data_IF_867497787398
#
_entry.id   IF_867497787398
#
_cell.length_a   1.000
_cell.length_b   1.000
_cell.length_c   1.000
_cell.angle_alpha   90.00
_cell.angle_beta   90.00
_cell.angle_gamma   90.00
#
_symmetry.space_group_name_H-M   'P 1'
#
loop_
_entity.id
_entity.type
_entity.pdbx_description
1 polymer ?
#
# COMPACT_ATOMS: atom_id res chain seq x y z
N UNK A 1 3.96 -8.16 -16.92
CA UNK A 1 2.90 -7.27 -17.49
C UNK A 1 1.03 -8.67 -17.41
N UNK A 2 1.28 -9.41 -17.63
CA UNK A 2 0.25 -10.72 -17.60
C UNK A 2 0.11 -10.77 -15.67
N UNK A 3 0.98 -10.98 -14.93
CA UNK A 3 0.88 -11.42 -13.83
C UNK A 3 0.53 -10.55 -12.98
N UNK A 4 0.42 -8.96 -13.14
CA UNK A 4 0.12 -8.34 -12.38
C UNK A 4 -1.20 -8.08 -12.74
N UNK A 5 -2.38 -8.19 -13.43
CA UNK A 5 -3.49 -8.72 -13.94
C UNK A 5 -4.94 -9.48 -13.00
N UNK A 6 -3.73 -10.19 -12.25
CA UNK A 6 -4.83 -11.36 -11.84
C UNK A 6 -4.38 -11.00 -10.35
N UNK A 7 -4.06 -10.09 -9.86
CA UNK A 7 -3.84 -10.23 -8.08
C UNK A 7 -5.41 -10.06 -7.82
N UNK A 8 -6.17 -10.95 -7.35
CA UNK A 8 -7.37 -11.22 -6.38
C UNK A 8 -7.63 -9.88 -5.34
N UNK A 9 -8.33 -9.58 -5.91
CA UNK A 9 -9.21 -8.54 -4.45
C UNK A 9 -9.47 -8.85 -3.65
N UNK A 10 -8.25 -9.10 -2.17
CA UNK A 10 -9.12 -9.72 -0.96
C UNK A 10 -9.05 -8.11 0.00
N UNK A 11 -10.01 -8.87 1.15
CA UNK A 11 -10.61 -7.77 1.69
C UNK A 11 -9.12 -6.89 2.84
N UNK A 12 -8.29 -6.79 2.74
CA UNK A 12 -7.04 -6.14 3.47
C UNK A 12 -6.68 -5.05 2.47
N UNK A 13 -6.31 -5.19 1.29
CA UNK A 13 -6.18 -3.83 0.61
C UNK A 13 -7.37 -3.30 0.44
N UNK A 14 -8.70 -4.13 -0.13
CA UNK A 14 -9.82 -3.19 0.32
C UNK A 14 -10.07 -2.21 1.33
N UNK A 15 -10.53 -2.96 2.70
CA UNK A 15 -10.05 -2.07 3.52
C UNK A 15 -9.69 -0.77 3.89
N UNK A 16 -7.79 -0.35 3.02
CA UNK A 16 -7.37 0.17 3.23
C UNK A 16 -7.45 1.23 2.16
N UNK A 17 -8.01 0.93 1.05
CA UNK A 17 -8.81 1.69 -0.06
C UNK A 17 -9.53 2.68 0.70
N UNK A 18 -11.05 1.73 1.29
CA UNK A 18 -11.68 2.18 1.67
C UNK A 18 -11.98 3.53 2.66
N UNK A 19 -11.12 3.36 3.54
CA UNK A 19 -10.50 4.41 4.56
C UNK A 19 -9.66 5.37 3.82
N UNK A 20 -9.02 5.32 3.05
CA UNK A 20 -7.89 6.23 2.71
C UNK A 20 -8.93 7.33 1.64
N UNK A 21 -9.88 6.45 0.80
CA UNK A 21 -10.54 7.24 -0.17
C UNK A 21 -11.52 7.61 -0.10
N UNK A 22 -11.92 7.40 1.00
CA UNK A 22 -13.14 7.99 1.58
C UNK A 22 -12.65 9.36 2.30
N UNK A 23 -11.58 9.15 3.39
CA UNK A 23 -10.74 10.61 4.22
C UNK A 23 -10.32 11.40 3.00
N UNK A 24 -9.88 11.06 2.07
CA UNK A 24 -9.09 11.54 0.87
C UNK A 24 -10.60 12.71 0.08
N UNK A 25 -11.75 11.84 -0.30
CA UNK A 25 -12.86 12.50 -0.62
C UNK A 25 -13.50 13.73 0.31
N UNK A 26 -13.48 13.47 1.55
CA UNK A 26 -14.32 14.53 2.51
C UNK A 26 -13.04 15.68 2.90
N UNK A 27 -11.71 15.33 2.86
CA UNK A 27 -10.85 16.74 2.99
C UNK A 27 -9.85 17.24 2.35
N UNK A 28 -9.58 16.22 1.35
CA UNK A 28 -8.62 17.02 0.17
C UNK A 28 -9.30 18.44 -0.44
N UNK A 29 -7.95 18.91 -0.96
CA UNK A 29 -8.64 20.21 -1.56
C UNK A 29 -8.22 19.75 -3.31
N UNK A 30 -7.16 18.83 -3.46
CA UNK A 30 -6.36 18.87 -4.51
C UNK A 30 -6.49 16.76 -4.74
N UNK A 31 -7.14 16.01 -5.07
CA UNK A 31 -7.16 14.88 -5.77
C UNK A 31 -6.32 14.64 -6.88
N UNK A 32 -5.42 13.97 -7.20
CA UNK A 32 -4.65 12.78 -8.37
C UNK A 32 -5.33 11.50 -8.91
N UNK A 33 -6.17 11.45 -10.10
CA UNK A 33 -6.70 9.92 -10.48
C UNK A 33 -5.46 9.62 -11.65
N UNK A 34 -4.74 11.00 -11.85
CA UNK A 34 -3.45 10.24 -12.81
C UNK A 34 -2.50 11.37 -12.70
N UNK A 35 -1.24 10.78 -13.28
CA UNK A 35 -0.28 11.71 -13.16
C UNK A 35 -0.37 13.38 -13.70
N UNK A 36 -0.89 13.45 -15.19
CA UNK A 36 -1.71 14.77 -14.93
C UNK A 36 -2.92 15.16 -15.05
N UNK A 37 -3.77 14.01 -14.82
CA UNK A 37 -5.50 14.26 -14.26
C UNK A 37 -5.90 14.78 -12.60
N UNK A 38 -6.35 15.61 -12.49
CA UNK A 38 -6.50 16.18 -10.94
C UNK A 38 -7.79 16.49 -10.97
N UNK A 39 -8.72 16.49 -9.59
CA UNK A 39 -9.69 17.08 -9.21
C UNK A 39 -9.60 17.98 -8.11
N UNK A 40 -9.97 18.92 -8.65
CA UNK A 40 -10.38 20.65 -7.44
C UNK A 40 -10.65 21.31 -7.06
N UNK A 41 -12.49 20.55 -7.99
CA UNK A 41 -13.31 20.97 -7.35
C UNK A 41 -14.65 19.74 -6.90
N UNK A 42 -14.78 19.89 -5.67
CA UNK A 42 -15.46 19.03 -4.74
C UNK A 42 -17.23 19.63 -4.55
N UNK A 43 -18.15 18.58 -4.68
CA UNK A 43 -19.27 19.36 -4.55
C UNK A 43 -19.65 18.91 -2.46
N UNK A 44 -20.50 19.63 -2.24
CA UNK A 44 -21.00 19.30 -1.00
C UNK A 44 -20.59 17.73 -0.86
N UNK A 45 -21.66 17.01 -1.59
CA UNK A 45 -22.44 15.85 -1.68
C UNK A 45 -21.44 14.79 -1.78
N UNK A 46 -20.36 15.28 -2.45
CA UNK A 46 -18.67 14.10 -2.71
C UNK A 46 -18.32 14.34 -1.29
N UNK A 47 -18.15 15.17 -0.53
CA UNK A 47 -17.64 15.54 0.38
C UNK A 47 -18.29 15.07 1.73
N UNK A 48 -19.73 14.81 1.76
CA UNK A 48 -20.50 14.13 2.57
C UNK A 48 -19.90 12.76 2.99
N UNK A 49 -19.78 12.75 4.20
CA UNK A 49 -19.26 10.72 4.53
C UNK A 49 -20.08 9.95 4.21
N UNK A 50 -21.22 9.90 4.74
CA UNK A 50 -22.06 9.00 3.98
C UNK A 50 -21.97 8.32 2.43
N UNK A 51 -22.10 9.28 1.57
CA UNK A 51 -22.03 9.25 0.19
C UNK A 51 -20.59 8.87 -0.55
N UNK A 52 -19.29 9.87 0.39
CA UNK A 52 -17.93 9.70 -0.03
C UNK A 52 -17.86 7.56 0.23
N UNK A 53 -18.18 7.53 1.69
CA UNK A 53 -18.17 5.85 1.97
C UNK A 53 -19.16 4.93 1.40
N UNK A 54 -20.65 5.31 0.52
CA UNK A 54 -20.71 4.50 -0.01
C UNK A 54 -20.58 4.15 -1.38
N UNK A 55 -19.62 4.97 -1.70
CA UNK A 55 -19.57 5.28 -3.00
C UNK A 55 -18.11 4.04 -3.04
N UNK A 56 -17.02 4.20 -2.33
CA UNK A 56 -15.92 3.26 -2.28
C UNK A 56 -16.37 1.87 -1.96
N UNK A 57 -17.63 1.81 -0.92
CA UNK A 57 -18.03 0.70 -0.38
C UNK A 57 -18.43 -0.21 -1.42
N UNK A 58 -19.26 0.25 -2.82
CA UNK A 58 -19.68 -0.11 -3.82
C UNK A 58 -18.51 -0.54 -4.52
N UNK A 59 -17.25 0.15 -4.99
CA UNK A 59 -16.57 -0.30 -5.13
C UNK A 59 -15.81 -1.81 -5.09
N UNK A 60 -16.53 -2.44 -3.60
CA UNK A 60 -15.37 -3.57 -2.87
C UNK A 60 -16.93 -4.89 -3.86
N UNK A 61 -18.28 -3.80 -3.19
CA UNK A 61 -19.31 -4.93 -3.25
C UNK A 61 -19.44 -5.19 -5.01
N UNK A 62 -19.24 -4.45 -5.54
CA UNK A 62 -19.16 -5.15 -7.11
C UNK A 62 -18.30 -6.28 -7.67
N UNK A 63 -17.09 -6.23 -6.59
CA UNK A 63 -16.28 -7.36 -7.14
C UNK A 63 -16.72 -8.61 -6.15
N UNK A 64 -16.59 -9.97 -6.76
CA UNK A 64 -16.89 -10.93 -6.29
C UNK A 64 -16.41 -11.40 -4.87
N UNK A 65 -16.49 -11.81 -3.76
CA UNK A 65 -15.72 -12.76 -2.98
C UNK A 65 -14.85 -13.68 -3.33
N UNK A 66 -13.64 -13.67 -2.50
CA UNK A 66 -13.07 -14.47 -3.22
C UNK A 66 -12.78 -16.27 -2.57
N UNK A 67 -13.57 -16.44 -1.22
CA UNK A 67 -13.59 -17.72 -0.34
C UNK A 67 -14.67 -16.64 0.87
N UNK A 68 -15.29 -17.64 1.16
CA UNK A 68 -16.00 -17.62 2.60
C UNK A 68 -15.39 -16.65 3.78
N UNK A 69 -14.14 -16.35 3.73
CA UNK A 69 -13.61 -15.69 4.97
C UNK A 69 -13.58 -14.01 4.59
N UNK A 70 -12.92 -13.77 3.09
CA UNK A 70 -13.40 -12.52 2.35
C UNK A 70 -14.87 -12.22 2.28
N UNK A 71 -15.87 -12.88 2.29
CA UNK A 71 -17.12 -12.74 1.99
C UNK A 71 -17.74 -11.99 3.65
N UNK A 72 -17.18 -12.91 4.44
CA UNK A 72 -17.42 -12.23 5.74
C UNK A 72 -16.84 -10.99 5.99
N UNK A 73 -15.41 -11.22 5.66
CA UNK A 73 -14.77 -10.12 5.96
C UNK A 73 -15.25 -8.48 5.53
N UNK A 74 -15.85 -8.49 4.38
CA UNK A 74 -16.50 -7.73 3.34
C UNK A 74 -17.60 -7.03 3.85
N UNK A 75 -18.69 -7.79 4.59
CA UNK A 75 -19.84 -7.90 5.42
C UNK A 75 -19.29 -6.81 6.72
N UNK A 76 -18.54 -7.74 7.37
CA UNK A 76 -18.29 -7.39 8.84
C UNK A 76 -17.73 -5.73 9.38
N UNK A 77 -16.87 -5.27 7.89
CA UNK A 77 -15.26 -4.55 8.06
C UNK A 77 -16.03 -3.05 8.10
N UNK A 78 -17.12 -3.12 7.95
CA UNK A 78 -17.95 -1.93 7.62
C UNK A 78 -17.76 -1.00 8.97
N UNK A 79 -17.75 -1.39 10.58
CA UNK A 79 -17.61 -0.58 11.48
C UNK A 79 -16.70 -0.74 11.24
N UNK A 80 -16.06 -1.06 11.88
CA UNK A 80 -14.42 -1.09 11.73
C UNK A 80 -13.56 0.16 10.53
N UNK A 81 -13.62 0.17 9.29
CA UNK A 81 -13.67 0.97 8.48
C UNK A 81 -14.26 2.09 8.90
N UNK A 82 -15.55 2.79 9.44
CA UNK A 82 -16.33 4.13 10.31
C UNK A 82 -15.02 4.26 10.94
N UNK A 83 -14.63 3.62 12.08
CA UNK A 83 -14.15 3.75 13.75
C UNK A 83 -12.40 4.62 12.92
N UNK A 84 -11.85 3.59 12.16
CA UNK A 84 -10.92 3.71 11.35
C UNK A 84 -10.94 5.30 10.39
N UNK A 85 -12.01 5.01 9.83
CA UNK A 85 -12.00 7.05 8.78
C UNK A 85 -12.08 7.94 9.83
N UNK A 86 -12.24 7.97 11.15
CA UNK A 86 -12.40 9.17 12.31
C UNK A 86 -11.23 9.38 12.34
N UNK A 87 -10.16 7.94 12.87
CA UNK A 87 -9.30 8.45 13.32
C UNK A 87 -7.95 8.71 12.40
N UNK A 88 -8.19 8.01 11.32
CA UNK A 88 -7.40 8.74 10.53
C UNK A 88 -7.82 10.30 9.42
N UNK A 89 -8.79 10.58 9.80
CA UNK A 89 -9.26 12.09 9.11
C UNK A 89 -8.88 13.07 10.29
N UNK A 90 -8.97 12.43 11.51
CA UNK A 90 -8.13 13.61 12.82
C UNK A 90 -6.62 13.53 12.90
N UNK A 91 -6.14 12.49 12.54
CA UNK A 91 -4.72 12.90 12.24
C UNK A 91 -3.95 13.48 11.31
N UNK A 92 -4.50 13.09 10.15
CA UNK A 92 -4.59 13.94 8.68
C UNK A 92 -4.49 15.38 8.88
N UNK A 93 -5.76 15.78 9.50
CA UNK A 93 -6.23 17.14 9.76
C UNK A 93 -4.97 17.80 10.85
N UNK A 94 -5.05 17.14 11.86
CA UNK A 94 -4.04 17.78 12.92
C UNK A 94 -1.98 17.80 12.14
N UNK A 95 -1.75 17.02 11.24
CA UNK A 95 -0.22 17.17 10.74
C UNK A 95 -0.45 17.80 9.69
N UNK A 96 -1.29 18.05 9.19
CA UNK A 96 -1.34 18.99 7.49
C UNK A 96 -1.67 20.09 8.56
N UNK A 97 -2.68 20.52 9.14
CA UNK A 97 -2.93 21.73 9.76
C UNK A 97 -4.18 22.34 8.63
N UNK A 98 -3.72 23.93 8.19
CA UNK A 98 -4.08 24.96 7.56
C UNK A 98 -4.28 24.78 6.00
N UNK A 99 -2.88 24.27 5.72
CA UNK A 99 -2.10 23.95 4.39
C UNK A 99 -3.26 23.41 3.47
N UNK A 100 -2.79 23.66 2.27
CA UNK A 100 -3.62 23.03 1.37
C UNK A 100 -3.21 21.67 1.03
N UNK A 101 -3.82 20.75 0.92
CA UNK A 101 -4.09 19.35 1.09
C UNK A 101 -4.55 18.69 -0.60
N UNK A 102 -3.30 17.96 -0.66
CA UNK A 102 -3.08 17.23 -1.78
C UNK A 102 -3.20 15.84 -1.72
N UNK A 103 -3.90 15.18 -2.60
CA UNK A 103 -3.74 13.36 -2.61
C UNK A 103 -3.20 12.88 -3.73
N UNK A 104 -2.84 11.39 -3.08
CA UNK A 104 -2.61 10.75 -4.90
C UNK A 104 -1.45 11.30 -5.57
N UNK A 105 -0.82 12.13 -5.10
CA UNK A 105 0.38 12.99 -5.67
C UNK A 105 0.93 11.86 -6.90
N UNK A 106 1.18 11.85 -7.96
CA UNK A 106 1.90 11.26 -8.18
C UNK A 106 3.85 11.57 -8.14
N UNK A 107 4.99 11.10 -8.31
CA UNK A 107 5.99 11.24 -7.66
C UNK A 107 6.84 10.03 -8.60
N UNK A 108 8.23 10.75 -9.69
CA UNK A 108 9.08 9.97 -10.17
C UNK A 108 10.46 10.10 -9.43
N UNK A 109 11.36 9.52 -9.67
CA UNK A 109 12.84 9.73 -9.68
C UNK A 109 13.26 8.67 -10.46
N UNK A 110 14.99 9.30 -11.18
CA UNK A 110 15.21 8.24 -11.89
C UNK A 110 16.86 8.50 -11.79
N UNK A 111 17.48 7.89 -10.47
CA UNK A 111 19.17 8.37 -11.09
C UNK A 111 20.21 7.94 -12.53
N UNK A 112 20.84 8.96 -12.45
CA UNK A 112 21.67 8.99 -13.88
C UNK A 112 21.84 7.37 -14.40
N UNK A 113 22.49 6.46 -13.64
CA UNK A 113 22.19 4.94 -14.10
C UNK A 113 21.30 4.03 -14.24
N UNK A 114 20.39 4.40 -14.07
CA UNK A 114 19.07 3.53 -14.21
C UNK A 114 18.36 3.65 -15.09
N UNK A 115 17.98 2.66 -15.38
CA UNK A 115 17.21 2.06 -17.05
C UNK A 115 15.73 2.72 -17.13
N UNK A 116 15.18 2.51 -15.81
CA UNK A 116 13.61 3.11 -15.76
C UNK A 116 13.32 3.79 -14.38
N UNK A 117 12.62 4.84 -14.39
CA UNK A 117 12.11 5.39 -13.31
C UNK A 117 11.82 5.13 -12.00
N UNK A 118 11.82 5.02 -10.88
CA UNK A 118 11.18 4.83 -9.57
C UNK A 118 9.81 5.44 -9.38
N UNK A 119 8.68 4.98 -9.57
CA UNK A 119 7.20 6.20 -9.57
C UNK A 119 6.57 5.37 -7.83
N UNK A 120 6.04 6.53 -7.59
CA UNK A 120 5.31 6.43 -6.44
C UNK A 120 4.35 6.87 -6.45
N UNK A 121 2.55 7.29 -5.24
CA UNK A 121 1.90 8.15 -4.79
C UNK A 121 2.06 8.25 -3.35
N UNK A 122 1.77 9.49 -3.37
CA UNK A 122 1.67 10.15 -2.20
C UNK A 122 0.18 10.21 -1.40
N UNK A 123 0.15 9.55 -0.18
CA UNK A 123 -1.12 9.57 0.11
C UNK A 123 -1.73 11.06 0.22
N UNK A 124 -1.23 11.76 1.42
CA UNK A 124 -1.58 12.77 1.41
C UNK A 124 -0.21 14.16 1.23
N UNK A 125 -0.30 15.24 1.28
CA UNK A 125 1.03 16.00 0.68
C UNK A 125 0.26 17.77 0.88
N UNK A 126 1.24 18.85 2.14
CA UNK A 126 1.29 19.73 1.61
C UNK A 126 2.07 20.53 0.94
N UNK A 127 2.74 21.74 1.29
CA UNK A 127 3.62 22.47 0.87
C UNK A 127 4.75 21.86 1.41
N UNK A 128 5.03 21.93 3.11
CA UNK A 128 5.76 21.35 3.65
C UNK A 128 5.91 19.92 4.04
N UNK A 129 5.24 19.13 4.09
CA UNK A 129 4.75 18.23 4.55
C UNK A 129 4.41 17.07 3.70
N UNK A 130 4.42 15.57 3.79
CA UNK A 130 3.93 14.42 3.43
C UNK A 130 3.51 13.45 4.22
N UNK A 131 2.21 12.68 3.86
CA UNK A 131 1.88 11.35 5.35
C UNK A 131 1.60 10.48 4.24
N UNK A 132 2.48 9.48 4.48
CA UNK A 132 2.34 8.02 4.04
C UNK A 132 1.57 7.17 5.08
N UNK A 133 0.20 6.89 4.79
CA UNK A 133 -0.82 6.47 5.66
C UNK A 133 -0.59 4.93 5.31
N UNK A 134 -0.57 4.06 6.75
CA UNK A 134 -0.80 2.54 6.74
C UNK A 134 -1.90 1.90 7.54
N UNK A 135 -3.08 1.61 7.68
CA UNK A 135 -3.94 1.01 7.75
C UNK A 135 -3.80 -0.46 7.83
N UNK A 136 -4.35 -0.59 9.51
CA UNK A 136 -4.10 -1.95 9.33
C UNK A 136 -5.65 -2.59 9.63
N UNK A 137 -5.70 -3.03 8.91
CA UNK A 137 -7.43 -4.06 8.90
C UNK A 137 -7.47 -4.81 9.80
N UNK A 138 -9.07 -4.78 10.58
CA UNK A 138 -9.47 -5.72 11.40
C UNK A 138 -8.70 -7.62 11.34
N UNK A 139 -8.43 -8.06 12.09
CA UNK A 139 -7.97 -9.67 11.86
C UNK A 139 -9.34 -10.65 12.03
N UNK A 140 -9.23 -11.61 11.07
CA UNK A 140 -10.04 -12.52 11.02
C UNK A 140 -9.83 -13.85 11.05
N UNK A 141 -10.25 -14.63 12.28
CA UNK A 141 -9.60 -15.90 12.99
C UNK A 141 -11.47 -16.66 13.17
N UNK A 142 -11.15 -18.03 12.69
CA UNK A 142 -12.14 -19.13 13.02
C UNK A 142 -11.93 -18.90 14.40
N UNK A 143 -13.57 -19.33 14.86
CA UNK A 143 -13.69 -19.45 16.60
C UNK A 143 -13.11 -20.94 16.38
N UNK A 144 -12.63 -21.42 17.49
CA UNK A 144 -12.29 -22.85 17.90
C UNK A 144 -13.40 -23.43 17.81
N UNK A 145 -13.24 -25.01 17.51
CA UNK A 145 -14.39 -25.71 17.13
C UNK A 145 -16.04 -25.17 16.83
N UNK A 146 -15.87 -24.50 15.99
CA UNK A 146 -16.99 -23.60 15.68
C UNK A 146 -16.76 -22.95 13.95
N UNK A 147 -18.23 -23.31 12.75
CA UNK A 147 -17.89 -22.56 11.71
C UNK A 147 -17.91 -21.36 11.47
N UNK A 148 -17.35 -20.54 12.37
CA UNK A 148 -17.89 -19.07 12.60
C UNK A 148 -17.01 -18.63 12.70
N UNK A 149 -16.57 -16.77 12.11
CA UNK A 149 -15.76 -16.18 12.09
C UNK A 149 -16.01 -14.90 13.07
N UNK A 150 -14.80 -14.66 13.68
CA UNK A 150 -14.31 -13.05 14.78
C UNK A 150 -13.48 -12.51 13.86
N UNK A 151 -14.29 -11.29 13.88
CA UNK A 151 -13.69 -9.93 13.90
C UNK A 151 -13.12 -9.37 14.50
N UNK A 152 -11.27 -8.93 14.63
CA UNK A 152 -11.04 -8.26 16.40
C UNK A 152 -10.02 -7.10 15.77
N UNK A 153 -9.95 -5.83 16.18
CA UNK A 153 -8.73 -5.02 15.92
C UNK A 153 -7.37 -5.40 15.73
N UNK A 154 -6.79 -5.63 14.95
CA UNK A 154 -5.14 -5.03 15.17
C UNK A 154 -4.51 -4.29 15.11
N UNK A 155 -3.60 -4.72 16.18
CA UNK A 155 -2.32 -3.89 16.83
C UNK A 155 -1.35 -2.97 15.73
N UNK A 156 -1.38 -1.60 16.08
CA UNK A 156 -0.26 -1.23 14.93
C UNK A 156 0.91 -1.65 15.72
N UNK A 157 2.21 -1.31 15.08
CA UNK A 157 3.21 -1.46 15.18
C UNK A 157 3.92 -0.44 15.85
N UNK A 158 4.52 -0.74 17.20
CA UNK A 158 5.29 0.19 18.36
C UNK A 158 6.67 0.86 16.84
N UNK A 159 7.21 0.68 16.24
CA UNK A 159 8.37 0.88 15.25
C UNK A 159 7.69 0.79 14.00
N UNK A 160 8.68 1.64 13.19
CA UNK A 160 8.39 1.75 11.53
C UNK A 160 8.82 0.48 11.03
N UNK A 161 7.87 0.03 9.98
CA UNK A 161 8.32 -1.38 9.28
C UNK A 161 9.44 -1.01 7.88
N UNK A 162 10.45 -1.53 8.36
CA UNK A 162 11.32 -1.58 6.85
C UNK A 162 10.84 -1.31 5.44
N UNK A 163 9.60 -2.23 4.79
CA UNK A 163 8.90 -1.54 3.76
C UNK A 163 8.72 -0.60 3.75
N UNK A 164 8.11 0.26 4.54
CA UNK A 164 7.15 1.56 4.95
C UNK A 164 8.35 2.56 4.82
N UNK A 165 9.32 2.57 5.81
CA UNK A 165 10.50 3.46 5.67
C UNK A 165 11.03 3.73 3.94
N UNK A 166 11.59 2.40 3.80
CA UNK A 166 11.62 2.45 2.24
C UNK A 166 10.99 3.30 1.20
N UNK A 167 9.53 3.12 1.66
CA UNK A 167 8.54 3.71 0.72
C UNK A 167 8.90 5.69 1.13
N UNK A 168 8.51 5.45 2.38
CA UNK A 168 8.81 6.79 2.90
C UNK A 168 9.94 7.29 2.63
N UNK A 169 11.39 7.05 2.75
CA UNK A 169 12.50 7.42 1.95
C UNK A 169 12.45 8.09 0.20
N UNK A 170 12.15 6.95 -0.38
CA UNK A 170 11.66 7.35 -1.84
C UNK A 170 10.92 8.53 -1.81
N UNK A 171 9.53 9.01 -1.23
CA UNK A 171 9.00 10.32 -1.02
C UNK A 171 9.77 11.41 -0.86
N UNK A 172 10.70 11.17 0.63
CA UNK A 172 11.46 12.13 0.81
C UNK A 172 12.17 12.69 -0.58
N UNK A 173 12.73 11.62 -0.80
CA UNK A 173 14.05 12.27 -2.16
C UNK A 173 13.30 12.90 -2.77
N UNK A 174 12.68 12.75 -3.63
CA UNK A 174 11.52 12.98 -4.35
C UNK A 174 11.32 14.98 -3.80
N UNK A 175 10.74 14.76 -2.59
CA UNK A 175 9.85 16.05 -2.15
C UNK A 175 10.68 16.94 -1.18
N UNK A 176 11.55 16.26 -0.83
CA UNK A 176 12.45 16.86 0.37
C UNK A 176 11.46 17.85 1.48
N UNK A 177 10.50 17.40 1.43
CA UNK A 177 9.30 17.61 2.74
C UNK A 177 9.28 16.94 3.96
N UNK A 178 9.06 17.47 5.12
CA UNK A 178 8.94 16.81 6.22
C UNK A 178 7.70 15.70 6.36
N UNK A 179 8.36 13.84 6.81
CA UNK A 179 7.79 13.31 6.24
C UNK A 179 7.39 12.45 7.88
N UNK A 180 6.26 12.12 7.66
CA UNK A 180 5.44 11.34 7.98
C UNK A 180 4.84 10.20 8.19
N UNK A 181 4.92 8.84 8.58
CA UNK A 181 4.40 7.81 8.31
C UNK A 181 3.47 7.69 9.51
N UNK A 182 2.05 7.22 9.26
CA UNK A 182 1.30 6.88 10.52
C UNK A 182 0.87 5.87 10.18
N UNK A 183 0.47 4.92 11.27
CA UNK A 183 0.20 3.58 11.36
C UNK A 183 -1.67 3.92 11.92
N UNK A 184 -2.85 3.75 11.48
CA UNK A 184 -4.14 3.61 11.87
C UNK A 184 -4.60 2.28 11.92
N UNK A 185 -5.31 2.45 13.00
CA UNK A 185 -6.57 1.44 12.94
C UNK A 185 -8.00 1.49 13.58
N UNK A 186 -8.76 0.89 14.57
CA UNK A 186 -10.10 1.12 14.21
C UNK A 186 -10.26 2.26 15.65
N UNK A 187 -9.14 1.89 16.93
CA UNK A 187 -8.93 2.79 18.13
C UNK A 187 -8.08 3.79 18.17
N UNK A 188 -6.96 3.55 17.09
CA UNK A 188 -5.84 4.52 17.82
C UNK A 188 -4.75 4.47 16.50
N UNK A 189 -3.86 5.42 16.63
CA UNK A 189 -3.22 5.66 15.67
C UNK A 189 -1.28 6.21 16.04
N UNK A 190 -0.42 5.40 15.28
CA UNK A 190 0.93 6.51 15.89
C UNK A 190 1.54 7.07 14.78
N UNK A 191 2.53 7.79 15.31
CA UNK A 191 3.03 8.71 14.15
C UNK A 191 4.51 9.22 14.36
N UNK A 192 4.97 8.42 13.15
CA UNK A 192 6.63 8.58 13.39
C UNK A 192 6.92 9.96 12.26
N UNK A 193 7.73 10.66 12.78
CA UNK A 193 8.01 11.49 12.59
C UNK A 193 9.62 11.73 12.47
N UNK A 194 10.10 13.05 12.33
CA UNK A 194 11.97 13.09 12.79
C UNK A 194 12.38 13.28 13.66
N UNK A 195 11.67 13.15 14.52
CA UNK A 195 11.81 12.79 16.27
C UNK A 195 12.19 11.51 16.23
N UNK A 196 11.57 10.67 15.51
CA UNK A 196 12.31 9.41 15.53
C UNK A 196 13.05 8.94 14.75
N UNK A 197 14.52 8.14 15.51
CA UNK A 197 15.76 7.83 14.62
C UNK A 197 15.41 7.57 13.37
N UNK A 198 14.39 6.70 13.04
CA UNK A 198 14.77 5.87 11.61
C UNK A 198 14.24 6.75 10.67
N UNK A 199 13.75 8.13 11.31
CA UNK A 199 12.90 8.88 10.39
C UNK A 199 13.63 10.46 9.79
N UNK A 200 15.16 9.95 10.14
CA UNK A 200 15.67 11.35 10.20
C UNK A 200 16.51 11.11 8.52
N UNK A 201 16.64 12.57 8.40
CA UNK A 201 17.22 12.88 7.09
C UNK A 201 18.13 11.66 6.77
N UNK A 202 19.29 11.59 7.70
CA UNK A 202 20.19 11.01 6.83
C UNK A 202 20.04 9.39 6.55
N UNK A 203 19.10 8.81 7.73
CA UNK A 203 18.74 7.52 8.09
C UNK A 203 17.40 7.41 6.41
N UNK A 204 16.74 8.23 6.05
CA UNK A 204 15.76 8.10 4.79
C UNK A 204 16.50 7.95 3.82
N UNK A 205 17.76 9.14 3.37
CA UNK A 205 18.90 8.91 2.76
C UNK A 205 19.67 8.03 2.39
N UNK A 206 19.85 7.16 3.21
CA UNK A 206 20.61 6.12 3.28
C UNK A 206 20.14 4.82 2.89
N UNK A 207 18.66 4.75 3.48
CA UNK A 207 17.59 3.69 2.70
C UNK A 207 17.52 3.68 1.17
N UNK A 208 17.39 4.92 0.44
CA UNK A 208 16.82 5.44 -0.53
C UNK A 208 18.08 4.83 -1.84
N UNK A 209 19.46 5.13 -0.87
CA UNK A 209 19.83 4.71 -2.16
C UNK A 209 20.62 3.09 -1.92
N UNK A 210 20.11 2.35 -0.77
CA UNK A 210 20.22 0.91 -0.99
C UNK A 210 19.24 0.35 -1.39
N UNK A 211 17.80 1.19 -1.86
CA UNK A 211 16.86 0.52 -2.61
C UNK A 211 17.05 1.00 -3.94
N UNK A 212 18.03 2.09 -4.58
CA UNK A 212 18.76 2.15 -5.67
C UNK A 212 19.82 1.10 -6.12
N UNK A 213 20.58 0.94 -5.06
CA UNK A 213 21.89 0.00 -5.15
C UNK A 213 21.13 -1.48 -5.93
N UNK A 214 19.86 -1.99 -4.84
CA UNK A 214 19.32 -3.38 -5.45
C UNK A 214 18.47 -3.09 -6.76
N UNK A 215 17.90 -2.02 -6.98
CA UNK A 215 17.12 -2.38 -8.28
C UNK A 215 18.51 -1.47 -9.40
N UNK A 216 19.58 -0.99 -9.37
CA UNK A 216 20.61 -1.16 -9.98
C UNK A 216 20.91 -2.64 -10.23
N UNK A 217 21.08 -2.92 -9.18
CA UNK A 217 21.57 -4.84 -9.69
C UNK A 217 20.69 -5.29 -10.47
N UNK A 218 19.43 -5.43 -10.08
CA UNK A 218 18.54 -6.12 -10.84
C UNK A 218 18.41 -5.72 -12.17
N UNK A 219 18.66 -4.25 -12.75
CA UNK A 219 18.88 -4.05 -13.85
C UNK A 219 20.09 -4.53 -14.62
N UNK A 220 21.51 -4.74 -13.97
CA UNK A 220 22.19 -5.29 -14.55
C UNK A 220 21.99 -6.67 -15.02
N UNK A 221 21.26 -7.41 -13.87
CA UNK A 221 21.12 -9.06 -14.23
C UNK A 221 20.03 -8.92 -15.02
N UNK A 222 19.13 -8.18 -15.62
CA UNK A 222 18.19 -8.29 -16.66
C UNK A 222 19.15 -8.22 -18.19
N UNK A 223 19.98 -7.39 -18.27
CA UNK A 223 20.66 -6.77 -19.06
C UNK A 223 21.54 -7.67 -19.52
N UNK A 224 22.29 -8.31 -18.45
CA UNK A 224 22.92 -9.53 -18.78
C UNK A 224 22.47 -10.89 -19.42
N UNK A 225 21.09 -11.28 -18.91
CA UNK A 225 20.60 -12.45 -19.21
C UNK A 225 19.94 -11.93 -20.56
N UNK A 226 20.26 -10.54 -21.49
CA UNK A 226 19.21 -10.42 -22.45
C UNK A 226 17.55 -10.15 -22.47
N UNK A 227 17.72 -10.74 -21.57
CA UNK A 227 15.66 -10.75 -21.20
C UNK A 227 15.33 -12.42 -21.13
N UNK A 228 16.34 -13.29 -21.23
CA UNK A 228 16.20 -14.63 -21.35
C UNK A 228 15.71 -14.97 -19.80
N UNK A 229 14.61 -15.29 -19.97
CA UNK A 229 13.86 -15.56 -18.38
C UNK A 229 14.85 -16.96 -17.94
N UNK A 230 15.04 -17.73 -18.44
CA UNK A 230 15.60 -18.90 -17.92
C UNK A 230 17.06 -18.80 -17.40
N UNK A 231 17.73 -17.92 -18.37
CA UNK A 231 19.07 -17.57 -17.30
C UNK A 231 19.05 -16.83 -15.95
N UNK A 232 17.91 -15.78 -16.15
CA UNK A 232 18.11 -15.05 -15.15
C UNK A 232 17.44 -15.52 -13.70
N UNK A 233 16.35 -16.36 -13.75
CA UNK A 233 15.85 -17.72 -12.90
C UNK A 233 17.06 -18.44 -12.32
N UNK A 234 17.95 -18.84 -13.01
CA UNK A 234 18.98 -19.87 -12.66
C UNK A 234 19.97 -19.25 -11.92
N UNK A 235 20.17 -17.29 -12.26
CA UNK A 235 20.93 -16.93 -11.07
C UNK A 235 20.06 -16.15 -10.01
N UNK A 236 18.57 -16.58 -9.82
CA UNK A 236 18.12 -15.88 -8.83
C UNK A 236 17.84 -17.36 -7.95
N UNK A 237 17.89 -16.71 -6.50
CA UNK A 237 17.52 -18.41 -5.40
C UNK A 237 15.99 -18.69 -5.80
N UNK A 238 15.72 -19.47 -5.82
CA UNK A 238 14.43 -20.21 -6.37
C UNK A 238 13.46 -20.07 -5.18
N UNK A 239 12.14 -19.47 -5.72
CA UNK A 239 11.27 -18.85 -5.03
C UNK A 239 10.91 -19.54 -3.51
N UNK A 240 10.74 -19.35 -2.61
CA UNK A 240 10.04 -20.03 -1.12
C UNK A 240 8.47 -20.65 -1.35
N UNK A 241 8.39 -21.81 -2.00
CA UNK A 241 6.71 -22.21 -2.84
C UNK A 241 6.16 -22.53 -1.20
N UNK A 242 6.65 -22.69 -0.05
CA UNK A 242 6.27 -22.99 1.25
C UNK A 242 5.54 -22.27 2.27
N UNK A 243 5.93 -20.60 1.43
CA UNK A 243 5.08 -19.36 1.83
C UNK A 243 3.99 -18.60 1.27
N UNK A 244 2.80 -18.55 1.97
CA UNK A 244 1.57 -18.58 0.93
C UNK A 244 1.65 -16.91 0.79
N UNK A 245 2.52 -16.18 1.34
CA UNK A 245 2.33 -14.59 0.71
C UNK A 245 2.82 -14.74 -0.48
N UNK A 246 3.79 -15.85 -1.71
CA UNK A 246 4.30 -15.69 -3.08
C UNK A 246 3.52 -15.90 -3.65
N UNK A 247 2.15 -17.28 -3.59
CA UNK A 247 1.87 -18.13 -4.57
C UNK A 247 0.99 -18.26 -4.22
N UNK A 248 -0.15 -17.65 -2.99
CA UNK A 248 -1.63 -18.06 -2.42
C UNK A 248 -2.14 -17.89 -3.67
N UNK A 249 -2.03 -16.92 -3.83
CA UNK A 249 -3.07 -15.89 -5.20
C UNK A 249 -2.68 -16.01 -6.99
N UNK A 250 -1.72 -17.24 -6.94
CA UNK A 250 -1.26 -17.16 -7.79
C UNK A 250 -2.11 -18.82 -8.81
N UNK A 251 -2.60 -18.52 -10.08
CA UNK A 251 -3.37 -18.90 -11.23
C UNK A 251 -2.04 -20.71 -10.84
N UNK A 252 -2.87 -21.86 -11.18
CA UNK A 252 -2.22 -22.80 -10.68
C UNK A 252 -0.99 -22.76 -12.40
N UNK A 253 -1.96 -22.60 -13.72
CA UNK A 253 -1.04 -21.88 -14.65
C UNK A 253 0.54 -21.16 -14.77
N UNK A 254 0.45 -20.09 -13.74
CA UNK A 254 1.47 -19.29 -13.19
C UNK A 254 2.48 -20.29 -12.11
N UNK A 255 1.66 -20.76 -11.29
CA UNK A 255 2.43 -21.57 -10.35
C UNK A 255 3.45 -22.86 -11.14
N UNK A 256 2.40 -23.23 -12.04
CA UNK A 256 3.23 -24.52 -13.08
C UNK A 256 4.58 -23.67 -14.22
N UNK A 257 4.56 -22.54 -14.48
CA UNK A 257 5.14 -21.78 -15.41
C UNK A 257 6.36 -21.75 -14.05
N UNK A 258 6.28 -21.06 -12.94
CA UNK A 258 7.87 -20.97 -11.60
C UNK A 258 7.65 -22.08 -11.29
N UNK A 259 7.39 -23.21 -10.79
CA UNK A 259 7.80 -24.81 -11.10
C UNK A 259 8.89 -24.81 -11.98
N UNK A 260 8.01 -24.82 -13.42
CA UNK A 260 9.30 -25.37 -14.22
C UNK A 260 10.52 -24.77 -14.75
N UNK A 261 10.63 -23.35 -14.50
CA UNK A 261 11.29 -22.46 -14.64
C UNK A 261 12.68 -22.98 -13.75
N UNK A 262 12.25 -22.92 -12.37
CA UNK A 262 13.30 -23.49 -11.35
C UNK A 262 13.59 -25.04 -11.18
N UNK A 263 12.68 -25.73 -12.40
CA UNK A 263 13.07 -27.00 -11.54
C UNK A 263 12.65 -27.66 -10.90
N UNK A 264 11.61 -27.20 -9.85
CA UNK A 264 10.84 -28.08 -8.87
C UNK A 264 9.89 -28.80 -8.99
N UNK A 265 9.69 -29.63 -8.65
CA UNK A 265 8.79 -31.06 -8.10
C UNK A 265 7.56 -30.41 -7.47
N UNK A 266 6.36 -30.91 -8.39
CA UNK A 266 5.37 -30.19 -7.58
C UNK A 266 4.94 -31.61 -6.80
N UNK A 267 4.78 -31.66 -5.31
CA UNK A 267 4.48 -32.62 -4.83
C UNK A 267 3.33 -32.63 -4.13
#
# INVERSE_FOLDING_TARGET
QEVRRKFVFRYKPSFGNLVNNTVQKMIADVIYTTKTIKQTAFTKEERDYKAAFESELKIIKDKPPVDAKDEFAREEMQQYAHDCIGVTKKVVQDIIGKDQLVCERYVEHKEMTMLKPIIGRIDYESKTKFIELKTKPPNIRKVKNKEEWKMSSQPIPTEPTFDNLTQTSFYYMCTKKIPFLVYVNDKEHIVFDQSHELMKKDHLEHLYFKMCEKILFWEKMIMFCKGNIQELAMMCEAPDLSHPFYYKDLAPEQLQLITNLWGMKHE
#
